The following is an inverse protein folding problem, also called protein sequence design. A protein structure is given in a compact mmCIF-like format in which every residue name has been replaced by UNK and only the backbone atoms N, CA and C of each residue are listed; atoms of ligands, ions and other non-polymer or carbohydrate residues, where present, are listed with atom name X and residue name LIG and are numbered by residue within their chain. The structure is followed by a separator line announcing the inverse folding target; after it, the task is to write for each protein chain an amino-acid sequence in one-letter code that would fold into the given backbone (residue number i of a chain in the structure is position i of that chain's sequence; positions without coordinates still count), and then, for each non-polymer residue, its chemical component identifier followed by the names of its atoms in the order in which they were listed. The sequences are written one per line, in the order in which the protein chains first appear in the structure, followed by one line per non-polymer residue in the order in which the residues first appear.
data_IF_863158116955
#
_entry.id   IF_863158116955
#
_cell.length_a   1.000
_cell.length_b   1.000
_cell.length_c   1.000
_cell.angle_alpha   90.00
_cell.angle_beta   90.00
_cell.angle_gamma   90.00
#
_symmetry.space_group_name_H-M   'P 1'
#
loop_
_entity.id
_entity.type
_entity.pdbx_description
1 polymer ?
#
# COMPACT_ATOMS: atom_id res chain seq x y z
N UNK A 1 18.50 48.47 -55.80
CA UNK A 1 17.63 48.35 -54.53
C UNK A 1 17.27 47.42 -54.80
N UNK A 2 16.56 46.65 -56.07
CA UNK A 2 16.04 45.59 -56.02
C UNK A 2 16.58 44.07 -55.27
N UNK A 3 18.04 44.41 -55.31
CA UNK A 3 18.61 42.62 -54.69
C UNK A 3 19.00 42.23 -53.48
N UNK A 4 18.98 43.26 -52.92
CA UNK A 4 18.94 43.62 -51.22
C UNK A 4 17.89 43.26 -50.37
N UNK A 5 16.89 43.57 -51.17
CA UNK A 5 15.38 43.23 -50.65
C UNK A 5 14.93 42.15 -50.65
N UNK A 6 15.26 41.20 -52.12
CA UNK A 6 15.30 39.75 -52.26
C UNK A 6 16.00 38.89 -51.19
N UNK A 7 17.57 39.49 -51.00
CA UNK A 7 18.45 38.46 -50.04
C UNK A 7 17.61 38.19 -48.37
N UNK A 8 16.79 39.40 -47.71
CA UNK A 8 16.43 39.61 -47.02
C UNK A 8 14.97 38.98 -46.61
N UNK A 9 14.19 39.23 -47.86
CA UNK A 9 13.31 38.08 -47.73
C UNK A 9 13.80 36.56 -47.83
N UNK A 10 14.21 36.03 -48.41
CA UNK A 10 15.16 34.78 -48.46
C UNK A 10 15.59 34.30 -47.44
N UNK A 11 16.07 35.09 -46.44
CA UNK A 11 16.27 34.56 -45.07
C UNK A 11 15.64 34.76 -44.18
N UNK A 12 14.36 35.49 -44.34
CA UNK A 12 13.41 35.53 -43.41
C UNK A 12 12.58 34.52 -43.58
N UNK A 13 12.44 33.95 -44.61
CA UNK A 13 11.57 32.48 -44.41
C UNK A 13 12.66 31.53 -44.26
N UNK A 14 14.18 31.66 -44.49
CA UNK A 14 15.17 30.59 -43.81
C UNK A 14 14.64 30.27 -42.23
N UNK A 15 14.38 31.27 -41.71
CA UNK A 15 14.53 31.78 -40.26
C UNK A 15 13.37 31.24 -39.60
N UNK A 16 12.29 31.51 -40.23
CA UNK A 16 11.05 31.18 -40.31
C UNK A 16 10.63 29.26 -39.87
N UNK A 17 11.84 28.68 -40.63
CA UNK A 17 11.76 27.47 -41.11
C UNK A 17 12.73 26.66 -40.17
N UNK A 18 13.33 27.35 -39.42
CA UNK A 18 14.17 26.78 -38.11
C UNK A 18 13.81 26.60 -37.14
N UNK A 19 12.75 27.54 -36.62
CA UNK A 19 12.17 27.47 -35.33
C UNK A 19 10.80 26.60 -35.34
N UNK A 20 10.26 26.02 -36.49
CA UNK A 20 9.43 25.10 -36.04
C UNK A 20 10.21 23.45 -36.15
N UNK A 21 10.61 23.40 -35.26
CA UNK A 21 11.33 22.02 -34.61
C UNK A 21 10.13 21.40 -34.19
N UNK A 22 9.93 20.27 -34.62
CA UNK A 22 8.73 19.66 -33.52
C UNK A 22 8.85 19.00 -32.19
N UNK A 23 8.99 19.71 -31.23
CA UNK A 23 9.09 19.58 -30.09
C UNK A 23 8.14 17.87 -29.47
N UNK A 24 8.84 16.99 -30.11
CA UNK A 24 8.30 15.56 -29.62
C UNK A 24 7.57 15.48 -28.63
N UNK A 25 6.47 15.57 -28.30
CA UNK A 25 5.46 14.82 -27.12
C UNK A 25 5.92 14.21 -26.49
N UNK A 26 7.05 14.41 -25.90
CA UNK A 26 7.66 13.84 -24.28
C UNK A 26 6.45 13.06 -23.36
N UNK A 27 5.57 12.15 -23.62
CA UNK A 27 5.02 11.55 -22.80
C UNK A 27 5.56 11.26 -21.31
N UNK A 28 6.06 12.43 -20.64
CA UNK A 28 6.17 12.41 -19.71
C UNK A 28 5.45 12.45 -18.29
N UNK A 29 4.51 13.05 -18.97
CA UNK A 29 3.01 12.99 -18.04
C UNK A 29 2.81 11.47 -17.57
N UNK A 30 2.80 10.69 -16.31
CA UNK A 30 1.75 9.16 -16.00
C UNK A 30 0.64 9.57 -16.16
N UNK A 31 -0.07 9.09 -16.57
CA UNK A 31 -1.70 8.92 -17.35
C UNK A 31 -2.06 8.61 -15.54
N UNK A 32 -3.23 9.17 -15.51
CA UNK A 32 -4.22 8.74 -14.09
C UNK A 32 -4.48 7.07 -13.90
N UNK A 33 -4.48 6.21 -14.96
CA UNK A 33 -4.39 4.90 -14.91
C UNK A 33 -3.22 4.64 -15.14
N UNK A 34 -1.62 4.89 -15.06
CA UNK A 34 -0.62 4.63 -14.41
C UNK A 34 -0.98 4.71 -12.33
N UNK A 35 -1.15 5.71 -12.00
CA UNK A 35 -1.61 5.37 -10.39
C UNK A 35 -2.22 4.86 -10.15
N UNK A 36 -3.47 4.48 -10.46
CA UNK A 36 -4.47 3.30 -10.09
C UNK A 36 -3.63 2.04 -10.66
N UNK A 37 -3.15 1.72 -11.23
CA UNK A 37 -2.65 0.66 -11.52
C UNK A 37 -1.46 0.28 -10.04
N UNK A 38 -0.41 1.22 -10.11
CA UNK A 38 0.14 1.60 -8.98
C UNK A 38 -0.63 1.07 -7.25
N UNK A 39 -1.19 1.85 -7.62
CA UNK A 39 -2.69 1.82 -6.02
C UNK A 39 -3.50 0.26 -5.87
N UNK A 40 -3.42 -0.02 -7.31
CA UNK A 40 -4.64 -1.62 -7.31
C UNK A 40 -2.92 -2.94 -6.73
N UNK A 41 -1.70 -2.53 -6.78
CA UNK A 41 -0.76 -3.68 -6.13
C UNK A 41 -0.89 -3.45 -4.80
N UNK A 42 -1.21 -2.75 -4.09
CA UNK A 42 -1.00 -2.28 -2.72
C UNK A 42 -2.33 -3.34 -2.13
N UNK A 43 -3.44 -3.37 -3.12
CA UNK A 43 -4.42 -4.13 -2.60
C UNK A 43 -4.05 -5.47 -2.63
N UNK A 44 -3.72 -5.72 -3.77
CA UNK A 44 -2.96 -7.48 -3.74
C UNK A 44 -2.04 -7.65 -2.98
N UNK A 45 -1.39 -7.33 -2.53
CA UNK A 45 -0.11 -7.60 -1.71
C UNK A 45 -0.46 -7.54 0.18
N UNK A 46 -1.39 -6.44 0.27
CA UNK A 46 -1.52 -6.03 1.61
C UNK A 46 -1.74 -6.99 2.75
N UNK A 47 -2.59 -8.33 2.11
CA UNK A 47 -3.00 -9.54 3.12
C UNK A 47 -2.34 -10.32 2.73
N UNK A 48 -1.24 -10.51 2.07
CA UNK A 48 -0.50 -12.02 1.72
C UNK A 48 0.75 -12.00 2.86
N UNK A 49 1.40 -10.96 3.73
CA UNK A 49 2.42 -11.17 4.81
C UNK A 49 1.48 -11.52 6.12
N UNK A 50 1.34 -12.87 6.33
CA UNK A 50 1.15 -13.60 7.23
C UNK A 50 2.20 -13.64 7.93
N UNK A 51 1.87 -13.50 9.52
CA UNK A 51 2.90 -13.23 10.06
C UNK A 51 3.82 -12.00 10.37
N UNK A 52 3.59 -10.79 9.68
CA UNK A 52 4.54 -9.58 9.73
C UNK A 52 4.27 -8.98 10.56
N UNK A 53 2.87 -8.50 10.97
CA UNK A 53 2.21 -7.54 11.78
C UNK A 53 2.06 -7.52 12.82
N UNK A 54 3.12 -7.26 14.05
CA UNK A 54 3.05 -8.06 15.68
C UNK A 54 3.14 -6.87 16.25
N UNK A 55 1.58 -6.46 16.66
CA UNK A 55 1.88 -5.35 17.94
C UNK A 55 1.62 -5.23 19.12
N UNK A 56 2.73 -5.69 19.41
CA UNK A 56 2.28 -5.47 21.23
C UNK A 56 1.53 -4.73 21.96
N UNK A 57 0.70 -5.07 22.40
CA UNK A 57 -0.36 -4.53 23.59
C UNK A 57 0.23 -5.15 25.23
N UNK A 58 0.73 -4.32 25.75
CA UNK A 58 1.45 -4.71 27.32
C UNK A 58 0.63 -4.61 27.92
N UNK A 59 0.43 -5.11 29.05
CA UNK A 59 -0.88 -4.92 30.10
C UNK A 59 0.05 -4.53 31.38
N UNK A 60 -0.45 -3.18 31.61
CA UNK A 60 -0.18 -3.06 32.78
C UNK A 60 1.47 -3.02 33.25
N UNK A 61 1.78 -2.81 34.32
CA UNK A 61 2.90 -3.07 34.77
C UNK A 61 3.66 -4.62 34.90
N UNK A 62 2.82 -5.12 33.97
CA UNK A 62 3.29 -7.05 34.28
C UNK A 62 4.40 -6.80 32.41
N UNK A 63 5.27 -7.90 32.78
CA UNK A 63 6.14 -8.80 31.39
C UNK A 63 5.40 -9.19 30.80
N UNK A 64 4.49 -9.39 30.49
CA UNK A 64 3.50 -9.76 29.85
C UNK A 64 2.15 -8.50 28.62
N UNK A 65 2.56 -9.24 27.50
CA UNK A 65 1.74 -8.49 26.42
C UNK A 65 1.31 -9.33 25.23
N UNK A 66 0.60 -9.16 24.65
CA UNK A 66 -0.42 -9.43 24.13
C UNK A 66 -0.35 -8.95 22.73
N UNK A 67 -0.92 -10.14 21.51
CA UNK A 67 -0.71 -9.44 19.92
C UNK A 67 -1.63 -10.37 18.96
N UNK A 68 -2.23 -9.59 18.41
CA UNK A 68 -3.06 -10.26 17.13
C UNK A 68 -1.88 -10.55 15.85
N UNK A 69 -2.24 -12.45 15.97
CA UNK A 69 -1.52 -12.45 14.62
C UNK A 69 -2.56 -13.04 14.08
N UNK A 70 -1.60 -12.73 12.36
CA UNK A 70 -2.85 -12.94 10.61
C UNK A 70 -2.86 -14.04 10.61
N UNK A 71 -3.56 -15.55 10.48
CA UNK A 71 -2.96 -16.41 10.06
C UNK A 71 -4.21 -17.15 9.06
N UNK A 72 -4.02 -17.60 7.78
CA UNK A 72 -4.83 -18.32 6.79
C UNK A 72 -6.45 -18.22 7.37
N UNK A 73 -5.88 -19.20 8.72
CA UNK A 73 -7.42 -19.49 9.51
C UNK A 73 -8.10 -18.18 10.43
N UNK A 74 -7.39 -17.60 10.17
CA UNK A 74 -8.14 -16.28 11.05
C UNK A 74 -7.16 -15.55 11.64
N UNK A 75 -8.10 -14.73 12.88
CA UNK A 75 -7.24 -13.86 13.90
C UNK A 75 -7.10 -14.62 15.04
N UNK A 76 -5.44 -14.80 15.29
CA UNK A 76 -5.66 -15.50 16.23
C UNK A 76 -4.83 -14.43 17.88
N UNK A 77 -5.34 -14.61 18.95
CA UNK A 77 -4.69 -13.59 19.99
C UNK A 77 -3.24 -14.48 20.48
N UNK A 78 -2.25 -14.02 20.43
CA UNK A 78 -1.51 -14.63 21.76
C UNK A 78 -0.88 -13.91 22.61
N UNK A 79 -0.97 -14.38 23.67
CA UNK A 79 -0.35 -13.84 25.02
C UNK A 79 1.57 -14.46 24.92
N UNK A 80 1.85 -13.56 25.25
CA UNK A 80 3.19 -13.57 25.52
C UNK A 80 3.69 -13.10 26.71
N UNK A 81 4.27 -14.12 27.65
CA UNK A 81 4.97 -13.86 29.01
C UNK A 81 6.62 -13.25 28.60
N UNK A 82 7.26 -12.50 29.04
CA UNK A 82 8.73 -11.86 28.44
C UNK A 82 9.80 -12.60 29.37
N UNK A 83 9.00 -12.68 30.89
CA UNK A 83 9.96 -13.32 32.02
C UNK A 83 9.55 -14.80 31.67
N UNK A 84 8.76 -15.86 31.53
CA UNK A 84 9.11 -16.99 31.47
C UNK A 84 9.30 -17.65 29.78
N UNK A 85 9.31 -16.35 28.71
CA UNK A 85 9.12 -16.74 27.22
C UNK A 85 8.87 -17.76 26.79
N UNK A 86 7.36 -17.75 27.11
CA UNK A 86 6.12 -18.56 27.07
C UNK A 86 5.22 -17.47 25.99
N UNK A 87 4.66 -19.04 25.19
CA UNK A 87 3.46 -18.06 24.26
C UNK A 87 2.11 -18.82 24.81
N UNK A 88 1.05 -18.63 24.76
CA UNK A 88 0.14 -19.38 24.87
C UNK A 88 -1.23 -18.32 24.23
N UNK A 89 -2.08 -19.18 24.21
CA UNK A 89 -3.46 -18.63 23.46
C UNK A 89 -3.88 -17.69 24.39
N UNK A 90 -4.61 -16.39 24.29
CA UNK A 90 -4.91 -15.82 25.27
C UNK A 90 -6.19 -15.78 25.27
N UNK A 91 -7.22 -16.87 24.66
CA UNK A 91 -8.54 -17.46 24.54
C UNK A 91 -8.66 -18.51 24.24
N UNK A 92 -9.06 -19.69 24.76
CA UNK A 92 -9.83 -20.81 24.30
C UNK A 92 -11.44 -20.41 23.54
N UNK A 93 -10.85 -20.49 22.02
CA UNK A 93 -12.28 -20.21 21.39
C UNK A 93 -13.34 -20.99 21.47
N UNK A 94 -12.91 -22.17 21.89
CA UNK A 94 -13.74 -23.44 21.38
C UNK A 94 -14.71 -23.34 22.70
N UNK A 95 -13.98 -23.27 24.26
CA UNK A 95 -14.71 -23.36 25.43
C UNK A 95 -15.43 -21.74 25.09
N UNK A 96 -15.20 -20.96 24.87
CA UNK A 96 -16.22 -19.81 24.28
C UNK A 96 -16.95 -20.17 23.84
N UNK A 97 -17.12 -20.48 22.73
CA UNK A 97 -18.15 -20.59 21.46
C UNK A 97 -19.15 -21.66 22.48
N UNK A 98 -18.95 -22.90 22.93
CA UNK A 98 -19.77 -23.56 23.68
C UNK A 98 -20.22 -23.02 24.94
N UNK A 99 -19.66 -22.42 25.89
CA UNK A 99 -20.37 -21.41 26.67
C UNK A 99 -21.56 -20.26 25.96
N UNK A 100 -20.89 -19.48 25.08
CA UNK A 100 -21.86 -18.81 24.38
C UNK A 100 -23.01 -19.38 24.19
N UNK A 101 -23.30 -20.99 23.38
CA UNK A 101 -24.44 -21.48 22.87
C UNK A 101 -25.21 -21.83 23.87
N UNK A 102 -25.06 -22.46 25.16
CA UNK A 102 -25.21 -22.93 26.15
C UNK A 102 -26.00 -21.75 26.80
N UNK A 103 -25.88 -20.21 26.73
CA UNK A 103 -26.32 -19.29 27.16
C UNK A 103 -27.37 -18.94 26.29
N UNK A 104 -27.13 -19.16 24.95
CA UNK A 104 -28.28 -18.71 23.69
C UNK A 104 -29.47 -19.96 23.65
N UNK A 105 -29.17 -20.92 24.48
CA UNK A 105 -30.02 -22.25 23.94
C UNK A 105 -31.26 -22.19 25.41
N UNK A 106 -30.47 -21.32 26.62
CA UNK A 106 -31.32 -21.56 27.82
C UNK A 106 -32.25 -20.37 27.70
N UNK A 107 -32.56 -19.52 26.15
CA UNK A 107 -33.36 -18.14 26.41
C UNK A 107 -34.69 -18.40 25.33
#
# INVERSE_FOLDING_TARGET
MKPFIKQFISYTGAWLLLVVQPVGTLSAQGTADDYRRAYALRKEFSNKVYYGDVRPQWIGNTHKCWYTNHTPEGKQYVLVDAQAKSKKALFNQSKLLHCCRSIVLQK
#
